data_IF_703283532632
#
_entry.id   IF_703283532632
#
_cell.length_a   1.000
_cell.length_b   1.000
_cell.length_c   1.000
_cell.angle_alpha   90.00
_cell.angle_beta   90.00
_cell.angle_gamma   90.00
#
_symmetry.space_group_name_H-M   'P 1'
#
loop_
_entity.id
_entity.type
_entity.pdbx_description
1 polymer ?
#
# COMPACT_ATOMS: atom_id res chain seq x y z
N UNK A 1 -18.55 15.35 -45.36
CA UNK A 1 -19.22 14.66 -45.06
C UNK A 1 -18.83 13.08 -44.37
N UNK A 2 -18.28 12.64 -43.39
CA UNK A 2 -18.53 11.55 -42.85
C UNK A 2 -19.84 10.60 -42.50
N UNK A 3 -19.44 9.19 -42.66
CA UNK A 3 -20.45 8.16 -42.41
C UNK A 3 -20.58 7.61 -41.16
N UNK A 4 -21.80 7.61 -41.11
CA UNK A 4 -22.33 7.03 -39.65
C UNK A 4 -22.22 5.62 -39.63
N UNK A 5 -20.77 5.35 -38.96
CA UNK A 5 -21.90 4.16 -38.13
C UNK A 5 -22.54 3.64 -37.55
N UNK A 6 -23.86 2.57 -38.11
CA UNK A 6 -24.69 2.27 -36.73
C UNK A 6 -24.42 1.05 -36.54
N UNK A 7 -24.24 0.73 -35.21
CA UNK A 7 -24.08 -0.43 -34.22
C UNK A 7 -25.39 -1.35 -34.44
N UNK A 8 -25.49 -1.83 -35.37
CA UNK A 8 -26.88 -3.01 -35.39
C UNK A 8 -26.41 -4.28 -35.52
N UNK A 9 -25.08 -5.01 -35.31
CA UNK A 9 -24.71 -6.58 -35.58
C UNK A 9 -24.37 -7.14 -34.50
N UNK A 10 -25.42 -8.03 -33.93
CA UNK A 10 -25.12 -9.04 -32.77
C UNK A 10 -23.47 -9.82 -32.84
N UNK A 11 -22.93 -9.27 -31.07
CA UNK A 11 -21.83 -10.05 -31.38
C UNK A 11 -21.83 -11.37 -31.49
N UNK A 12 -21.08 -12.19 -32.35
CA UNK A 12 -21.51 -14.14 -32.34
C UNK A 12 -20.24 -14.47 -31.11
N UNK A 13 -21.38 -14.83 -30.40
CA UNK A 13 -20.78 -15.85 -29.10
C UNK A 13 -20.69 -17.30 -29.97
N UNK A 14 -19.04 -17.00 -30.33
CA UNK A 14 -18.12 -18.37 -30.17
C UNK A 14 -16.76 -17.75 -29.64
N UNK A 15 -16.77 -18.27 -28.46
CA UNK A 15 -14.83 -18.49 -28.43
C UNK A 15 -15.25 -20.05 -27.27
N UNK A 16 -15.34 -20.73 -27.79
CA UNK A 16 -15.08 -22.16 -27.33
C UNK A 16 -13.52 -22.62 -27.28
N UNK A 17 -13.00 -21.68 -25.95
CA UNK A 17 -11.53 -21.86 -25.73
C UNK A 17 -11.57 -23.20 -24.59
N UNK A 18 -11.63 -23.97 -25.12
CA UNK A 18 -11.53 -25.34 -23.56
C UNK A 18 -10.10 -24.75 -23.07
N UNK A 19 -10.26 -24.65 -21.49
CA UNK A 19 -9.56 -24.76 -20.64
C UNK A 19 -9.00 -25.40 -20.76
N UNK A 20 -7.60 -26.02 -21.08
CA UNK A 20 -6.97 -26.83 -20.96
C UNK A 20 -6.47 -26.37 -19.55
N UNK A 21 -6.99 -27.07 -18.30
CA UNK A 21 -6.18 -26.73 -17.12
C UNK A 21 -4.61 -27.18 -17.43
N UNK A 22 -3.68 -26.28 -17.63
CA UNK A 22 -2.63 -26.45 -17.40
C UNK A 22 -2.50 -25.85 -15.75
N UNK A 23 -2.58 -27.72 -15.04
CA UNK A 23 -2.35 -27.75 -13.76
C UNK A 23 -0.67 -27.60 -13.72
N UNK A 24 0.10 -26.67 -13.95
CA UNK A 24 1.69 -26.49 -13.58
C UNK A 24 1.42 -26.24 -12.10
N UNK A 25 1.98 -27.39 -11.16
CA UNK A 25 2.29 -27.32 -10.28
C UNK A 25 3.51 -26.77 -10.09
N UNK A 26 3.56 -25.63 -9.41
CA UNK A 26 4.89 -25.10 -9.58
C UNK A 26 6.14 -25.33 -9.38
N UNK A 27 7.22 -25.77 -10.56
CA UNK A 27 8.33 -26.97 -10.41
C UNK A 27 9.43 -26.10 -9.77
N UNK A 28 9.91 -26.85 -8.57
CA UNK A 28 10.42 -26.17 -7.61
C UNK A 28 11.86 -25.86 -7.64
N UNK A 29 12.24 -25.93 -9.05
CA UNK A 29 13.47 -25.29 -9.47
C UNK A 29 13.99 -24.49 -10.59
N UNK A 30 13.15 -23.98 -10.58
CA UNK A 30 13.14 -22.82 -11.47
C UNK A 30 13.38 -21.67 -11.00
N UNK A 31 14.85 -20.62 -11.67
CA UNK A 31 15.44 -19.85 -11.04
C UNK A 31 13.77 -18.46 -10.65
N UNK A 32 13.67 -18.02 -9.75
CA UNK A 32 12.87 -16.92 -9.54
C UNK A 32 13.65 -15.69 -8.44
N UNK A 33 12.46 -15.05 -8.75
CA UNK A 33 12.78 -13.55 -7.80
C UNK A 33 11.82 -12.95 -6.67
N UNK A 34 11.28 -13.25 -5.36
CA UNK A 34 10.51 -12.72 -4.90
C UNK A 34 10.53 -11.45 -4.13
N UNK A 35 9.76 -10.69 -4.38
CA UNK A 35 9.56 -9.17 -3.51
C UNK A 35 8.68 -9.14 -2.37
N UNK A 36 9.22 -8.95 -1.39
CA UNK A 36 8.12 -8.43 -0.20
C UNK A 36 8.24 -7.16 0.04
N UNK A 37 7.29 -6.33 0.61
CA UNK A 37 7.00 -5.29 0.79
C UNK A 37 6.26 -5.16 2.22
N UNK A 38 6.48 -4.77 3.31
CA UNK A 38 5.80 -4.44 4.56
C UNK A 38 5.71 -3.10 4.64
N UNK A 39 4.50 -2.69 5.23
CA UNK A 39 4.35 -1.23 6.54
C UNK A 39 3.94 -1.66 7.58
N UNK A 40 4.51 -1.21 9.02
CA UNK A 40 3.63 -1.24 9.89
C UNK A 40 3.32 0.18 10.58
N UNK A 41 2.64 0.53 11.25
CA UNK A 41 2.29 1.79 11.67
C UNK A 41 1.61 1.87 12.71
N UNK A 42 2.57 2.33 14.04
CA UNK A 42 2.34 2.54 16.02
C UNK A 42 1.70 3.83 15.92
N UNK A 43 0.44 3.97 16.64
CA UNK A 43 0.57 5.44 17.38
C UNK A 43 1.45 5.57 18.07
N UNK A 44 2.38 6.56 18.68
CA UNK A 44 2.96 6.98 19.26
C UNK A 44 2.73 8.36 20.29
N UNK A 45 1.57 8.91 20.18
CA UNK A 45 0.80 10.12 20.36
C UNK A 45 -0.48 10.20 19.76
N UNK A 46 -1.21 11.46 20.23
CA UNK A 46 -2.75 11.44 19.76
C UNK A 46 -2.74 11.92 18.40
N UNK A 47 -2.00 13.02 17.71
CA UNK A 47 -1.64 12.28 15.86
C UNK A 47 -0.16 12.39 15.73
N UNK A 48 0.33 11.20 16.33
CA UNK A 48 1.77 11.24 15.79
C UNK A 48 1.97 9.40 15.62
N UNK A 49 2.81 9.25 14.78
CA UNK A 49 2.65 7.50 14.19
C UNK A 49 3.93 7.27 13.69
N UNK A 50 4.60 6.28 14.64
CA UNK A 50 5.82 5.65 14.06
C UNK A 50 5.66 4.73 12.50
N UNK A 51 6.36 4.91 11.51
CA UNK A 51 5.99 4.04 10.62
C UNK A 51 7.26 2.83 9.97
N UNK A 52 7.42 2.24 9.82
CA UNK A 52 8.08 1.62 9.36
C UNK A 52 8.13 0.38 7.86
N UNK A 53 8.67 1.02 6.91
CA UNK A 53 8.24 0.13 5.85
C UNK A 53 9.79 -0.46 5.09
N UNK A 54 9.72 -1.72 4.65
CA UNK A 54 10.69 -2.26 3.78
C UNK A 54 10.45 -3.12 2.75
N UNK A 55 11.47 -3.03 1.68
CA UNK A 55 11.35 -4.00 0.84
C UNK A 55 12.26 -5.22 0.15
N UNK A 56 12.03 -6.12 0.43
CA UNK A 56 13.24 -7.44 0.07
C UNK A 56 12.77 -8.12 -0.86
N UNK A 57 14.13 -8.22 -1.81
CA UNK A 57 14.04 -9.09 -3.19
C UNK A 57 14.92 -10.50 -2.58
N UNK A 58 14.58 -11.24 -2.74
CA UNK A 58 14.89 -12.90 -2.88
C UNK A 58 14.87 -13.42 -3.84
N UNK A 59 16.30 -13.97 -4.30
CA UNK A 59 16.52 -14.64 -5.84
C UNK A 59 16.68 -16.16 -5.07
N UNK A 60 15.68 -17.04 -5.81
CA UNK A 60 15.82 -18.17 -5.43
C UNK A 60 16.82 -19.14 -6.88
N UNK A 61 17.17 -20.14 -6.68
CA UNK A 61 18.01 -21.10 -7.59
C UNK A 61 18.75 -20.70 -8.61
N UNK A 62 19.77 -19.91 -8.01
CA UNK A 62 20.61 -19.17 -9.19
C UNK A 62 21.92 -19.18 -8.67
N UNK A 63 23.31 -18.92 -9.42
CA UNK A 63 24.32 -19.50 -8.72
C UNK A 63 24.46 -18.39 -8.48
N UNK A 64 24.79 -18.33 -6.43
CA UNK A 64 25.39 -17.42 -6.03
C UNK A 64 26.79 -17.57 -4.98
N UNK A 65 27.31 -19.19 -5.73
CA UNK A 65 28.47 -19.25 -5.09
C UNK A 65 28.56 -20.51 -3.80
N UNK A 66 29.16 -20.90 -3.25
CA UNK A 66 29.37 -21.50 -2.14
C UNK A 66 28.75 -20.85 -0.64
N UNK A 67 26.97 -20.88 -0.57
CA UNK A 67 26.45 -20.82 0.25
C UNK A 67 27.20 -21.94 1.67
N UNK A 68 28.04 -20.93 2.52
CA UNK A 68 28.50 -21.37 3.62
C UNK A 68 27.40 -22.24 4.64
N UNK A 69 26.59 -21.74 5.10
CA UNK A 69 25.04 -22.31 5.93
C UNK A 69 23.49 -22.34 5.43
N UNK A 70 23.22 -22.73 4.15
CA UNK A 70 22.21 -23.29 4.12
C UNK A 70 21.70 -24.24 4.29
N UNK A 71 20.63 -24.21 5.27
CA UNK A 71 20.23 -25.70 6.23
C UNK A 71 19.50 -26.88 5.50
N UNK A 72 18.52 -26.34 4.20
CA UNK A 72 17.80 -26.46 3.48
C UNK A 72 18.13 -27.07 2.23
N UNK A 73 19.18 -26.65 1.58
CA UNK A 73 19.48 -26.95 0.54
C UNK A 73 18.80 -25.93 -0.87
N UNK A 74 18.03 -25.00 -0.26
CA UNK A 74 17.74 -23.85 -1.36
C UNK A 74 18.40 -22.84 -1.22
N UNK A 75 19.31 -22.91 -2.84
CA UNK A 75 20.23 -21.46 -2.33
C UNK A 75 19.26 -20.42 -2.78
N UNK A 76 18.86 -19.90 -1.83
CA UNK A 76 17.96 -18.52 -1.46
C UNK A 76 19.15 -17.51 -1.22
N UNK A 77 19.03 -16.11 -1.73
CA UNK A 77 19.76 -14.98 -1.59
C UNK A 77 19.22 -13.69 -1.58
N UNK A 78 18.88 -12.97 -0.89
CA UNK A 78 18.78 -11.59 -0.48
C UNK A 78 19.91 -10.46 -1.33
N UNK A 79 19.42 -10.08 -2.61
CA UNK A 79 19.95 -9.59 -3.40
C UNK A 79 19.53 -7.39 -3.08
N UNK A 80 18.22 -7.14 -2.64
CA UNK A 80 17.92 -6.02 -2.06
C UNK A 80 17.28 -6.10 -0.43
N UNK A 81 17.53 -5.21 0.16
CA UNK A 81 17.14 -5.03 1.28
C UNK A 81 16.90 -3.43 2.05
N UNK A 82 15.88 -2.57 1.48
CA UNK A 82 15.70 -1.46 2.03
C UNK A 82 14.66 -1.41 3.05
N UNK A 83 14.98 -0.28 4.28
CA UNK A 83 13.96 0.03 4.97
C UNK A 83 14.29 1.55 4.99
N UNK A 84 12.97 1.92 5.51
CA UNK A 84 12.37 3.18 5.65
C UNK A 84 11.48 3.27 6.86
N UNK A 85 12.42 4.18 8.14
CA UNK A 85 11.16 4.72 9.19
C UNK A 85 11.12 5.96 9.51
N UNK A 86 10.33 6.31 10.08
CA UNK A 86 9.71 7.33 9.94
C UNK A 86 9.02 7.70 10.82
N UNK A 87 8.41 9.48 11.39
CA UNK A 87 7.24 9.99 11.97
C UNK A 87 6.55 10.39 11.11
N UNK A 88 4.97 10.32 11.39
CA UNK A 88 4.03 11.40 10.78
C UNK A 88 3.32 11.90 11.66
N UNK A 89 3.11 13.03 11.59
CA UNK A 89 2.09 14.06 12.20
C UNK A 89 0.56 14.80 11.41
N UNK A 90 0.21 15.35 12.70
CA UNK A 90 -1.52 15.62 12.22
C UNK A 90 -2.38 15.01 11.04
N UNK A 91 -3.21 16.02 10.75
CA UNK A 91 -4.29 15.41 9.89
C UNK A 91 -4.01 15.39 8.52
N UNK A 92 -2.94 16.16 8.09
CA UNK A 92 -2.35 15.98 6.71
C UNK A 92 -0.99 14.74 6.81
N UNK A 93 -0.76 14.31 8.01
CA UNK A 93 0.20 13.01 7.69
C UNK A 93 1.59 13.49 7.45
N UNK A 94 1.63 14.58 7.63
CA UNK A 94 3.08 15.27 7.46
C UNK A 94 4.87 14.48 8.18
N UNK A 95 5.53 14.43 6.98
CA UNK A 95 6.21 13.87 7.67
C UNK A 95 7.14 14.29 8.68
N UNK A 96 7.61 14.66 10.10
CA UNK A 96 8.04 14.87 10.84
C UNK A 96 9.76 14.34 10.68
N UNK A 97 10.36 13.20 10.63
CA UNK A 97 11.16 12.64 10.86
C UNK A 97 10.96 11.09 9.62
N UNK A 98 12.30 11.30 8.94
CA UNK A 98 12.40 9.80 8.21
C UNK A 98 13.99 9.23 7.61
N UNK A 99 14.23 8.33 7.92
CA UNK A 99 15.66 7.35 7.72
C UNK A 99 15.62 6.06 6.81
N UNK A 100 16.31 6.41 5.65
CA UNK A 100 16.67 5.03 4.83
C UNK A 100 17.70 4.19 5.32
N UNK A 101 17.67 3.26 5.14
CA UNK A 101 18.31 2.17 5.55
C UNK A 101 18.70 1.19 4.51
N UNK A 102 19.87 0.87 3.71
CA UNK A 102 20.39 -0.04 2.76
C UNK A 102 21.01 -1.41 3.16
N UNK A 103 20.38 -2.23 3.56
CA UNK A 103 20.96 -3.68 4.24
C UNK A 103 21.70 -4.71 3.32
N UNK A 104 21.08 -4.73 1.93
CA UNK A 104 21.94 -5.20 1.35
C UNK A 104 21.51 -4.93 0.28
N UNK A 105 22.70 -4.40 -0.72
CA UNK A 105 22.26 -3.85 -2.15
C UNK A 105 23.23 -4.71 -3.24
N UNK A 106 23.27 -4.67 -4.08
CA UNK A 106 24.46 -5.64 -5.06
C UNK A 106 25.56 -4.02 -5.79
N UNK A 107 25.21 -2.88 -5.10
CA UNK A 107 26.05 -1.82 -6.21
C UNK A 107 26.53 -1.07 -4.59
N UNK A 108 28.01 -0.94 -4.42
CA UNK A 108 28.22 0.30 -3.36
C UNK A 108 27.82 1.55 -3.87
N UNK A 109 27.59 1.86 -4.72
CA UNK A 109 26.78 3.15 -4.53
C UNK A 109 25.44 3.19 -4.21
N UNK A 110 24.54 2.22 -4.00
CA UNK A 110 22.86 2.24 -3.98
C UNK A 110 22.52 2.93 -2.49
N UNK A 111 23.71 2.98 -1.80
CA UNK A 111 23.38 4.45 -0.42
C UNK A 111 23.36 5.91 -0.81
N UNK A 112 24.24 5.89 -2.18
CA UNK A 112 23.72 7.23 -2.27
C UNK A 112 22.72 8.48 -2.34
N UNK A 113 21.65 7.32 -2.30
CA UNK A 113 20.08 7.95 -2.54
C UNK A 113 19.97 8.81 -0.98
N UNK A 114 20.46 8.20 0.13
CA UNK A 114 20.15 8.38 1.09
C UNK A 114 19.82 9.58 1.80
N UNK A 115 20.72 10.29 1.27
CA UNK A 115 20.76 12.27 1.84
C UNK A 115 19.48 12.64 1.30
N UNK A 116 19.11 12.03 0.06
CA UNK A 116 17.94 12.33 -0.84
C UNK A 116 16.10 12.08 -0.41
N UNK A 117 16.06 11.57 1.28
CA UNK A 117 15.21 11.17 2.05
C UNK A 117 14.98 12.29 2.56
N UNK A 118 15.83 13.53 3.00
CA UNK A 118 15.64 14.65 3.60
C UNK A 118 14.22 15.10 3.60
N UNK A 119 14.57 15.77 1.86
CA UNK A 119 14.02 16.07 1.09
C UNK A 119 12.58 16.32 1.25
N UNK A 120 12.04 14.95 1.51
CA UNK A 120 10.39 14.49 2.07
C UNK A 120 9.95 15.05 3.52
N UNK A 121 10.71 15.32 4.69
CA UNK A 121 10.68 16.03 5.60
C UNK A 121 9.53 17.52 5.61
N UNK A 122 8.35 17.39 5.77
CA UNK A 122 7.28 18.19 5.57
C UNK A 122 6.53 17.93 4.54
N UNK A 123 6.68 16.92 3.64
CA UNK A 123 5.74 16.39 3.02
C UNK A 123 4.77 15.35 3.29
N UNK A 124 3.79 15.88 3.04
CA UNK A 124 2.34 15.48 3.49
C UNK A 124 1.71 13.66 2.73
N UNK A 125 2.04 12.63 3.47
CA UNK A 125 1.49 11.25 2.90
C UNK A 125 -0.09 11.18 2.53
N UNK A 126 -1.00 12.37 2.98
CA UNK A 126 -2.14 12.64 2.44
C UNK A 126 -2.84 13.00 1.29
N UNK A 127 -1.78 14.20 1.12
CA UNK A 127 -1.89 15.03 -0.27
C UNK A 127 -0.75 15.00 -1.30
N UNK A 128 -0.47 14.41 -2.61
CA UNK A 128 0.21 14.42 -3.61
C UNK A 128 1.50 14.05 -3.28
N UNK A 129 1.23 12.69 -2.20
CA UNK A 129 2.46 11.69 -2.39
C UNK A 129 2.79 11.86 -2.69
N UNK A 130 2.69 10.69 -4.16
CA UNK A 130 3.08 10.39 -5.54
C UNK A 130 3.30 10.95 -6.27
N UNK A 131 2.97 12.11 -6.58
CA UNK A 131 3.89 13.62 -7.38
C UNK A 131 4.73 13.76 -7.08
N UNK A 132 4.98 13.94 -5.44
CA UNK A 132 6.64 14.30 -4.77
C UNK A 132 7.54 13.60 -5.03
N UNK A 133 6.88 12.14 -4.75
CA UNK A 133 8.20 10.89 -4.92
C UNK A 133 8.46 10.54 -6.00
N UNK A 134 7.23 11.23 -6.91
CA UNK A 134 8.19 10.87 -8.86
C UNK A 134 8.75 12.14 -8.97
N UNK A 135 8.08 13.12 -8.52
CA UNK A 135 9.31 14.45 -9.29
C UNK A 135 10.89 14.31 -8.24
N UNK A 136 11.23 13.76 -7.08
CA UNK A 136 12.03 14.03 -6.55
C UNK A 136 13.08 12.90 -6.98
N UNK A 137 12.51 11.20 -6.93
CA UNK A 137 13.21 9.94 -7.00
C UNK A 137 13.02 9.72 -9.02
N UNK A 138 12.91 10.75 -9.78
CA UNK A 138 12.70 10.07 -11.08
C UNK A 138 14.21 10.16 -11.80
N UNK A 139 14.17 9.32 -12.49
CA UNK A 139 15.22 8.60 -13.64
C UNK A 139 16.51 7.72 -12.62
N UNK A 140 17.68 8.26 -12.96
CA UNK A 140 19.16 8.10 -12.26
C UNK A 140 19.64 9.17 -10.92
N UNK A 141 18.02 9.94 -10.39
CA UNK A 141 17.73 11.09 -9.03
C UNK A 141 17.12 9.81 -7.98
N UNK A 142 16.58 8.54 -8.13
CA UNK A 142 16.30 7.51 -7.56
C UNK A 142 16.62 6.18 -8.22
N UNK A 143 16.48 5.29 -7.11
CA UNK A 143 16.51 3.62 -7.94
C UNK A 143 14.78 2.92 -7.60
N UNK A 144 14.57 2.41 -8.51
CA UNK A 144 13.32 1.43 -8.81
C UNK A 144 12.94 1.10 -7.27
N UNK A 145 13.89 0.61 -6.36
CA UNK A 145 13.66 -0.41 -4.62
C UNK A 145 13.26 0.90 -4.33
N UNK A 146 14.03 1.67 -3.60
CA UNK A 146 13.41 3.29 -2.90
C UNK A 146 12.32 3.72 -3.45
N UNK A 147 12.48 4.34 -4.57
CA UNK A 147 11.17 4.74 -5.25
C UNK A 147 9.91 3.63 -4.83
N UNK A 148 9.37 2.88 -5.65
CA UNK A 148 8.73 2.12 -5.52
C UNK A 148 8.30 1.61 -3.69
N UNK A 149 9.12 1.61 -2.46
CA UNK A 149 8.98 1.35 -1.09
C UNK A 149 8.54 2.95 -0.80
N UNK A 150 8.83 4.06 -1.45
CA UNK A 150 8.65 5.58 -0.75
C UNK A 150 7.22 5.30 -1.84
N UNK A 151 6.48 4.96 -2.49
CA UNK A 151 5.29 5.33 -3.26
C UNK A 151 4.35 4.59 -2.62
N UNK A 152 4.81 3.23 -1.94
CA UNK A 152 3.74 2.83 -0.92
C UNK A 152 3.58 3.26 0.41
N UNK A 153 3.90 4.46 0.90
CA UNK A 153 4.15 4.98 2.27
C UNK A 153 2.30 5.64 1.95
N UNK A 154 1.73 5.86 0.44
CA UNK A 154 0.49 6.17 0.52
C UNK A 154 -0.60 5.67 1.51
N UNK A 155 -0.18 4.49 1.86
CA UNK A 155 -1.11 3.07 1.99
C UNK A 155 -1.10 3.72 3.87
N UNK A 156 0.11 4.43 4.69
CA UNK A 156 0.03 4.54 5.99
C UNK A 156 -1.24 5.22 5.95
N UNK A 157 -1.96 5.96 5.45
CA UNK A 157 -3.30 6.87 5.40
C UNK A 157 -3.91 5.85 5.94
N UNK A 158 -4.44 4.72 4.77
CA UNK A 158 -6.02 4.01 5.70
C UNK A 158 -5.16 3.37 6.68
N UNK A 159 -4.48 3.16 7.18
CA UNK A 159 -4.05 2.05 8.40
C UNK A 159 -4.18 3.35 9.22
N UNK A 160 -3.52 4.64 9.40
CA UNK A 160 -3.82 5.45 10.61
C UNK A 160 -5.63 5.60 10.19
N UNK A 161 -6.22 5.91 9.58
CA UNK A 161 -7.79 5.69 9.78
C UNK A 161 -8.18 4.96 10.63
N UNK A 162 -7.79 3.34 9.71
CA UNK A 162 -8.09 2.24 10.83
C UNK A 162 -8.03 2.68 12.14
N UNK A 163 -6.16 2.42 12.46
CA UNK A 163 -5.93 3.04 14.18
C UNK A 163 -7.04 4.03 14.86
N UNK A 164 -7.60 5.46 14.44
CA UNK A 164 -8.15 6.14 14.87
C UNK A 164 -9.66 5.65 14.74
N UNK A 165 -10.14 5.32 13.97
CA UNK A 165 -11.63 4.53 14.43
C UNK A 165 -11.53 3.31 15.01
N UNK A 166 -10.65 2.64 15.18
CA UNK A 166 -10.39 1.31 16.10
C UNK A 166 -10.59 2.37 17.34
N UNK A 167 -9.52 3.27 17.81
CA UNK A 167 -9.48 3.62 19.30
C UNK A 167 -11.02 4.59 19.76
N UNK A 168 -12.30 4.62 18.58
CA UNK A 168 -13.35 5.33 18.51
C UNK A 168 -14.15 4.22 19.25
N UNK A 169 -14.24 3.36 18.22
CA UNK A 169 -15.54 2.03 17.58
C UNK A 169 -14.66 1.15 17.67
N UNK A 170 -15.23 -0.20 18.48
CA UNK A 170 -14.34 -1.36 18.37
C UNK A 170 -14.77 -1.89 16.97
N UNK A 171 -13.76 -2.88 16.34
CA UNK A 171 -13.79 -3.03 15.06
C UNK A 171 -14.84 -5.14 15.09
N UNK A 172 -15.97 -5.34 15.08
CA UNK A 172 -16.19 -6.05 15.07
C UNK A 172 -17.35 -6.66 14.68
N UNK A 173 -18.38 -7.76 14.24
CA UNK A 173 -19.31 -7.83 13.49
C UNK A 173 -20.74 -7.19 13.45
N UNK A 174 -20.60 -6.62 15.25
CA UNK A 174 -21.83 -5.91 15.44
C UNK A 174 -22.02 -4.45 14.71
N UNK A 175 -20.99 -4.13 15.05
CA UNK A 175 -20.53 -2.12 14.66
C UNK A 175 -20.11 -1.92 12.71
N UNK A 176 -19.72 -3.35 12.62
CA UNK A 176 -19.76 -3.26 10.74
C UNK A 176 -21.27 -3.35 10.41
N UNK A 177 -21.93 -4.21 10.47
CA UNK A 177 -23.22 -4.88 10.74
C UNK A 177 -24.35 -3.40 10.67
N UNK A 178 -23.94 -2.86 11.86
CA UNK A 178 -25.21 -1.94 12.21
C UNK A 178 -24.79 -0.37 11.59
N UNK A 179 -23.30 -0.42 10.84
CA UNK A 179 -23.00 0.49 10.41
C UNK A 179 -22.02 1.74 11.34
N UNK A 180 -21.85 1.56 12.67
CA UNK A 180 -21.51 2.52 13.99
C UNK A 180 -20.12 2.47 13.10
N UNK A 181 -19.54 1.43 12.50
CA UNK A 181 -18.08 1.36 12.32
C UNK A 181 -17.63 2.16 11.52
N UNK A 182 -18.64 2.66 10.06
CA UNK A 182 -18.68 2.99 9.13
C UNK A 182 -18.72 5.17 9.57
N UNK A 183 -19.39 4.81 10.39
CA UNK A 183 -20.12 6.42 10.81
C UNK A 183 -18.77 7.19 11.53
N UNK A 184 -18.23 6.31 12.29
CA UNK A 184 -17.05 6.75 13.00
C UNK A 184 -15.88 7.31 12.00
N UNK A 185 -15.41 6.23 11.00
CA UNK A 185 -14.78 6.26 9.91
C UNK A 185 -15.06 8.05 9.31
N UNK A 186 -16.34 7.88 9.06
CA UNK A 186 -16.99 9.51 8.42
C UNK A 186 -16.64 10.11 8.95
N UNK A 187 -16.45 10.69 10.47
CA UNK A 187 -16.14 11.31 11.18
C UNK A 187 -14.70 11.82 11.53
N UNK A 188 -14.00 10.69 11.24
CA UNK A 188 -12.12 10.17 11.40
C UNK A 188 -11.73 11.08 9.84
N UNK A 189 -12.58 10.86 9.24
CA UNK A 189 -11.82 11.17 7.72
C UNK A 189 -12.94 10.83 6.47
N UNK A 190 -13.90 12.08 6.93
CA UNK A 190 -15.09 11.97 5.36
C UNK A 190 -14.85 11.80 4.10
N UNK A 191 -13.52 11.90 3.70
CA UNK A 191 -12.45 11.62 2.29
C UNK A 191 -12.98 9.98 2.03
N UNK A 192 -13.39 9.16 3.41
CA UNK A 192 -13.66 7.87 3.13
C UNK A 192 -14.52 7.60 2.27
N UNK A 193 -15.77 8.14 1.82
CA UNK A 193 -16.75 8.65 1.19
C UNK A 193 -16.85 8.69 -0.05
N UNK A 194 -16.59 7.66 -0.97
CA UNK A 194 -16.05 7.43 -2.40
C UNK A 194 -14.46 6.87 -2.57
N UNK A 195 -14.07 6.78 -1.35
CA UNK A 195 -12.65 5.92 -1.58
C UNK A 195 -12.61 4.64 -2.17
N UNK A 196 -13.93 3.74 -1.87
CA UNK A 196 -13.83 2.40 -2.55
C UNK A 196 -15.11 2.14 -2.97
N UNK A 197 -15.32 0.97 -3.96
CA UNK A 197 -16.44 0.67 -4.28
C UNK A 197 -17.83 0.12 -3.66
N UNK A 198 -17.01 -0.12 -1.89
CA UNK A 198 -18.29 -0.49 -1.17
C UNK A 198 -18.55 0.84 -0.15
N UNK A 199 -17.77 2.22 -0.46
CA UNK A 199 -17.92 3.14 0.26
C UNK A 199 -18.17 4.06 -0.69
N UNK A 200 -18.72 3.83 -1.94
CA UNK A 200 -19.55 4.93 -3.16
C UNK A 200 -20.53 5.51 -2.55
N UNK A 201 -21.21 6.79 -2.97
CA UNK A 201 -21.81 7.65 -2.47
C UNK A 201 -23.24 6.90 -2.77
N UNK A 202 -24.18 6.67 -1.51
CA UNK A 202 -25.55 6.26 -1.62
C UNK A 202 -24.96 4.63 -1.72
N UNK A 203 -24.03 3.76 -1.14
CA UNK A 203 -23.76 2.66 -1.01
C UNK A 203 -24.50 2.14 0.08
N UNK A 204 -25.13 0.69 0.76
CA UNK A 204 -25.43 0.02 1.58
C UNK A 204 -24.75 0.90 3.12
N UNK A 205 -23.88 0.67 2.48
CA UNK A 205 -22.76 1.17 4.31
C UNK A 205 -22.87 2.73 4.69
N UNK A 206 -22.65 3.42 3.50
CA UNK A 206 -23.07 4.78 3.94
C UNK A 206 -24.17 5.13 4.65
N UNK A 207 -25.44 4.69 3.85
CA UNK A 207 -26.80 4.68 4.01
C UNK A 207 -26.72 4.19 5.56
N UNK A 208 -26.13 3.09 5.64
CA UNK A 208 -26.63 2.63 7.49
C UNK A 208 -25.54 3.57 8.55
N UNK A 209 -24.54 4.31 8.20
CA UNK A 209 -23.55 5.14 8.82
C UNK A 209 -24.46 6.46 9.18
N UNK A 210 -24.93 6.91 8.09
CA UNK A 210 -25.68 7.77 8.21
C UNK A 210 -27.16 8.01 9.22
N UNK A 211 -27.55 6.92 9.42
CA UNK A 211 -29.11 6.34 10.10
C UNK A 211 -28.44 6.60 11.52
N UNK A 212 -27.31 5.94 11.72
CA UNK A 212 -26.29 5.84 13.13
C UNK A 212 -26.62 7.41 13.39
N UNK A 213 -25.90 8.07 12.54
CA UNK A 213 -25.90 9.93 13.38
C UNK A 213 -27.26 10.30 12.78
N UNK A 214 -27.74 10.40 12.11
CA UNK A 214 -29.32 11.09 12.48
C UNK A 214 -30.06 10.49 14.36
N UNK A 215 -29.71 9.24 14.21
CA UNK A 215 -31.01 8.55 15.53
C UNK A 215 -29.97 8.96 16.82
N UNK A 216 -28.99 9.11 16.64
CA UNK A 216 -27.47 10.09 17.92
C UNK A 216 -27.73 11.56 18.38
N UNK A 217 -28.27 12.55 17.06
CA UNK A 217 -28.28 13.75 17.03
C UNK A 217 -29.98 14.17 17.69
N UNK A 218 -30.94 12.89 17.67
CA UNK A 218 -32.26 13.24 17.45
C UNK A 218 -32.30 12.74 19.72
N UNK A 219 -31.42 11.97 19.96
CA UNK A 219 -31.65 11.72 21.29
C UNK A 219 -30.77 12.62 22.22
N UNK A 220 -30.58 13.56 22.00
CA UNK A 220 -29.34 15.15 22.92
C UNK A 220 -30.27 16.04 22.81
#
# INVERSE_FOLDING_TARGET
MRPSLRITDPIPNACCITRDAVTTTPQPDQPAVMRSKTLTVHPIGAQTYRFRARLTDVSSAGDYGPAADAPDGREERTIHDFGVTGVIEGPALAIAEITLDAATHPYHQCPAILPSCEALVGCSLANQWRAVVLDTFRATAGCTHVTTLLLGLAEARTMVFFLEMNARTAYNDTTLRNGSWTATGLQVAPTIEGACHVLAPGAPNIQRARAVTMNRSSSR
#
